data_IF_537770840851
#
_entry.id   IF_537770840851
#
_cell.length_a   1.000
_cell.length_b   1.000
_cell.length_c   1.000
_cell.angle_alpha   90.00
_cell.angle_beta   90.00
_cell.angle_gamma   90.00
#
_symmetry.space_group_name_H-M   'P 1'
#
loop_
_entity.id
_entity.type
_entity.pdbx_description
1 polymer ?
#
# COMPACT_ATOMS: atom_id res chain seq x y z
N UNK A 1 50.99 -8.13 -4.03
CA UNK A 1 49.25 -8.75 -4.12
C UNK A 1 49.24 -7.53 -3.73
N UNK A 2 48.05 -6.94 -4.65
CA UNK A 2 47.04 -5.63 -4.34
C UNK A 2 46.15 -6.37 -4.07
N UNK A 3 45.03 -6.26 -3.20
CA UNK A 3 43.86 -6.52 -2.79
C UNK A 3 43.46 -5.44 -3.31
N UNK A 4 42.17 -5.99 -4.20
CA UNK A 4 40.80 -4.88 -4.92
C UNK A 4 39.82 -5.06 -3.16
N UNK A 5 39.69 -3.52 -2.98
CA UNK A 5 38.44 -3.34 -2.03
C UNK A 5 37.27 -2.65 -2.93
N UNK A 6 36.36 -4.45 -3.53
CA UNK A 6 35.52 -4.10 -3.58
C UNK A 6 34.48 -3.00 -2.94
N UNK A 7 34.57 -1.95 -2.99
CA UNK A 7 33.24 -0.74 -2.70
C UNK A 7 31.55 -1.48 -3.20
N UNK A 8 31.14 -2.07 -2.63
CA UNK A 8 29.34 -2.70 -2.82
C UNK A 8 29.11 -1.17 -2.25
N UNK A 9 28.87 -0.36 -3.60
CA UNK A 9 27.67 0.90 -3.49
C UNK A 9 26.50 0.11 -2.97
N UNK A 10 25.85 0.17 -2.12
CA UNK A 10 24.63 0.20 -1.37
C UNK A 10 23.82 1.32 -2.58
N UNK A 11 23.56 1.12 -3.31
CA UNK A 11 22.28 2.25 -3.91
C UNK A 11 21.28 2.06 -3.58
N UNK A 12 20.86 2.76 -2.48
CA UNK A 12 19.24 3.49 -1.36
C UNK A 12 18.81 4.07 -2.53
N UNK A 13 18.02 3.50 -3.58
CA UNK A 13 16.99 4.15 -4.13
C UNK A 13 15.59 3.45 -4.75
N UNK A 14 15.59 2.11 -4.20
CA UNK A 14 14.56 1.25 -4.16
C UNK A 14 13.43 1.13 -3.51
N UNK A 15 13.94 1.60 -2.35
CA UNK A 15 12.26 1.42 -0.79
C UNK A 15 11.00 2.40 -1.27
N UNK A 16 11.57 3.38 -2.36
CA UNK A 16 9.88 3.98 -2.46
C UNK A 16 9.29 4.08 -3.71
N UNK A 17 9.51 3.26 -4.46
CA UNK A 17 8.65 3.07 -6.02
C UNK A 17 7.45 2.37 -5.52
N UNK A 18 6.79 2.15 -6.52
CA UNK A 18 5.40 1.64 -5.92
C UNK A 18 5.06 0.41 -6.49
N UNK A 19 4.64 -0.87 -6.86
CA UNK A 19 4.36 -2.27 -7.15
C UNK A 19 3.42 -1.67 -8.26
N UNK A 20 2.39 -2.59 -8.55
CA UNK A 20 1.14 -2.54 -9.22
C UNK A 20 0.48 -2.97 -7.97
N UNK A 21 0.60 -3.82 -7.24
CA UNK A 21 -0.40 -3.38 -5.88
C UNK A 21 -0.03 -2.55 -5.03
N UNK A 22 0.51 -1.67 -4.47
CA UNK A 22 0.77 -0.84 -3.64
C UNK A 22 0.10 0.37 -5.14
N UNK A 23 0.20 0.46 -6.14
CA UNK A 23 -0.36 1.82 -7.28
C UNK A 23 -2.09 1.39 -6.71
N UNK A 24 -2.86 0.16 -7.07
CA UNK A 24 -3.95 0.12 -6.44
C UNK A 24 -4.23 0.38 -5.17
N UNK A 25 -3.51 -0.33 -4.07
CA UNK A 25 -3.66 0.08 -2.64
C UNK A 25 -3.63 1.50 -2.18
N UNK A 26 -3.00 2.27 -3.14
CA UNK A 26 -3.10 3.87 -3.09
C UNK A 26 -4.27 4.15 -3.71
N UNK A 27 -4.74 4.28 -4.83
CA UNK A 27 -5.70 4.40 -5.99
C UNK A 27 -7.09 4.12 -5.34
N UNK A 28 -7.34 3.17 -4.17
CA UNK A 28 -8.66 2.46 -3.69
C UNK A 28 -8.44 3.38 -2.40
N UNK A 29 -7.82 3.48 -1.90
CA UNK A 29 -7.77 4.43 -0.70
C UNK A 29 -7.87 5.43 -1.02
N UNK A 30 -7.55 6.21 -1.91
CA UNK A 30 -7.85 7.92 -2.47
C UNK A 30 -9.37 7.61 -2.60
N UNK A 31 -10.23 6.44 -3.16
CA UNK A 31 -11.34 6.62 -3.55
C UNK A 31 -12.42 6.34 -2.44
N UNK A 32 -12.36 5.80 -1.38
CA UNK A 32 -12.41 5.04 -0.32
C UNK A 32 -13.27 6.52 0.72
N UNK A 33 -11.67 7.35 0.41
CA UNK A 33 -12.00 8.78 1.60
C UNK A 33 -12.73 9.72 0.75
N UNK A 34 -12.87 9.44 -0.99
CA UNK A 34 -13.32 10.39 -1.31
C UNK A 34 -14.75 10.64 -2.19
N UNK A 35 -14.99 9.67 -2.41
CA UNK A 35 -15.90 8.76 -3.11
C UNK A 35 -17.50 9.10 -2.47
N UNK A 36 -17.58 9.47 -1.17
CA UNK A 36 -18.68 10.19 -0.68
C UNK A 36 -18.91 11.77 -1.32
N UNK A 37 -18.30 12.00 -1.53
CA UNK A 37 -18.68 13.41 -1.90
C UNK A 37 -18.77 13.20 -3.98
N UNK A 38 -18.82 12.03 -4.43
CA UNK A 38 -19.07 12.10 -5.79
C UNK A 38 -20.61 12.39 -6.09
N UNK A 39 -20.58 12.73 -7.15
CA UNK A 39 -22.39 12.73 -7.50
C UNK A 39 -22.88 11.56 -8.22
N UNK A 40 -21.80 10.56 -9.02
CA UNK A 40 -22.02 9.46 -9.25
C UNK A 40 -21.24 8.41 -8.88
N UNK A 41 -21.20 7.94 -8.07
CA UNK A 41 -20.03 7.34 -6.90
C UNK A 41 -19.95 5.93 -7.95
N UNK A 42 -20.93 5.44 -9.21
CA UNK A 42 -20.26 4.53 -9.80
C UNK A 42 -19.50 4.09 -11.11
N UNK A 43 -19.90 5.77 -11.64
CA UNK A 43 -19.14 6.42 -12.52
C UNK A 43 -18.02 6.42 -12.12
N UNK A 44 -17.87 7.59 -11.03
CA UNK A 44 -16.57 8.17 -10.38
C UNK A 44 -15.52 6.80 -10.21
N UNK A 45 -16.21 5.96 -8.92
CA UNK A 45 -15.39 5.09 -9.10
C UNK A 45 -14.50 4.40 -10.31
N UNK A 46 -15.49 3.84 -11.37
CA UNK A 46 -14.86 3.48 -12.96
C UNK A 46 -13.75 4.77 -13.34
N UNK A 47 -13.73 5.79 -13.68
CA UNK A 47 -12.82 7.00 -14.04
C UNK A 47 -12.12 7.32 -13.35
N UNK A 48 -11.66 7.00 -11.86
CA UNK A 48 -10.79 7.13 -10.70
C UNK A 48 -9.91 6.25 -10.74
N UNK A 49 -10.40 4.86 -11.33
CA UNK A 49 -9.65 3.85 -11.20
C UNK A 49 -8.82 3.35 -12.40
N UNK A 50 -9.49 4.35 -13.63
CA UNK A 50 -8.19 4.24 -14.69
C UNK A 50 -7.53 5.75 -14.66
N UNK A 51 -7.18 6.32 -13.17
CA UNK A 51 -6.65 7.76 -13.66
C UNK A 51 -7.24 8.67 -14.38
N UNK A 52 -8.73 8.52 -14.43
CA UNK A 52 -9.83 9.55 -15.30
C UNK A 52 -10.35 10.37 -14.58
N UNK A 53 -9.62 12.17 -14.61
CA UNK A 53 -9.95 12.71 -13.74
C UNK A 53 -11.09 13.57 -14.07
N UNK A 54 -12.21 12.78 -13.87
CA UNK A 54 -13.71 13.32 -14.60
C UNK A 54 -14.76 12.54 -13.54
N UNK A 55 -15.47 13.42 -12.78
CA UNK A 55 -16.02 15.10 -13.74
C UNK A 55 -14.89 16.14 -13.11
N UNK A 56 -13.97 16.97 -13.77
CA UNK A 56 -13.25 17.87 -13.41
C UNK A 56 -13.55 19.08 -12.84
N UNK A 57 -14.85 19.54 -12.75
CA UNK A 57 -15.40 20.36 -11.88
C UNK A 57 -16.11 19.65 -10.31
N UNK A 58 -16.43 18.42 -10.11
CA UNK A 58 -16.57 17.90 -8.66
C UNK A 58 -15.41 18.21 -7.94
N UNK A 59 -15.90 18.56 -6.67
CA UNK A 59 -14.70 18.46 -5.84
C UNK A 59 -14.54 17.22 -5.33
N UNK A 60 -15.50 16.07 -5.40
CA UNK A 60 -14.98 14.46 -4.91
C UNK A 60 -13.63 14.19 -6.37
N UNK A 61 -13.91 14.48 -7.35
CA UNK A 61 -12.75 14.31 -8.32
C UNK A 61 -11.83 15.14 -8.03
N UNK A 62 -11.47 16.51 -7.48
CA UNK A 62 -10.45 17.20 -7.28
C UNK A 62 -9.90 16.89 -5.98
N UNK A 63 -10.54 16.46 -4.91
CA UNK A 63 -9.90 15.87 -3.96
C UNK A 63 -9.24 14.56 -3.77
N UNK A 64 -9.82 13.87 -4.57
CA UNK A 64 -9.49 12.30 -4.91
C UNK A 64 -7.92 12.28 -6.35
N UNK A 65 -7.84 13.56 -6.59
CA UNK A 65 -6.46 13.78 -7.29
C UNK A 65 -5.27 14.20 -6.62
N UNK A 66 -5.90 14.82 -5.55
CA UNK A 66 -4.81 15.82 -4.55
C UNK A 66 -4.33 14.15 -3.55
N UNK A 67 -5.45 13.70 -3.23
CA UNK A 67 -4.91 12.34 -2.67
C UNK A 67 -4.31 11.61 -3.26
N UNK A 68 -4.05 11.44 -4.86
CA UNK A 68 -3.56 10.57 -5.33
C UNK A 68 -2.30 10.73 -5.22
N UNK A 69 -2.48 11.89 -5.83
CA UNK A 69 -0.80 13.11 -5.85
C UNK A 69 0.19 13.10 -5.09
N UNK A 70 -0.67 12.92 -3.41
CA UNK A 70 0.28 13.16 -2.14
C UNK A 70 0.64 11.70 -1.55
N UNK A 71 -0.12 10.63 -2.13
CA UNK A 71 0.22 9.77 -1.72
C UNK A 71 1.48 9.26 -2.90
N UNK A 72 1.32 8.75 -4.38
CA UNK A 72 2.55 8.83 -5.09
C UNK A 72 3.78 9.16 -4.97
N UNK A 73 3.73 10.81 -4.19
CA UNK A 73 4.73 11.30 -3.97
C UNK A 73 4.68 12.26 -4.72
N UNK A 74 3.76 12.34 -5.76
CA UNK A 74 4.32 14.00 -6.59
C UNK A 74 3.91 15.16 -6.47
N UNK A 75 2.70 15.21 -5.34
CA UNK A 75 2.61 16.39 -4.94
C UNK A 75 3.33 16.38 -3.54
N UNK A 76 3.85 17.53 -2.66
CA UNK A 76 4.29 17.42 -1.58
C UNK A 76 3.65 18.76 -1.08
N UNK A 77 2.68 18.29 -0.07
CA UNK A 77 1.77 19.02 0.60
C UNK A 77 2.49 20.50 1.66
N UNK A 78 3.83 19.64 2.19
CA UNK A 78 4.31 20.88 3.25
C UNK A 78 4.92 21.46 2.70
N UNK A 79 5.50 21.54 1.47
CA UNK A 79 6.57 21.87 0.59
C UNK A 79 5.60 22.91 -0.33
N UNK A 80 4.13 22.47 -0.41
CA UNK A 80 3.05 23.43 -1.17
C UNK A 80 3.57 22.99 -2.57
N UNK A 81 4.07 22.21 -3.21
CA UNK A 81 4.67 21.63 -4.66
C UNK A 81 5.29 20.93 -5.06
N UNK A 82 4.80 20.33 -6.56
CA UNK A 82 5.13 19.25 -7.41
C UNK A 82 6.65 18.67 -7.35
N UNK A 83 6.79 17.39 -7.49
CA UNK A 83 7.90 16.57 -6.96
C UNK A 83 8.44 15.70 -8.45
N UNK A 84 8.67 16.06 -9.59
CA UNK A 84 8.94 15.87 -10.86
C UNK A 84 9.77 14.62 -11.29
N UNK A 85 11.26 14.74 -9.46
CA UNK A 85 11.89 13.23 -9.48
C UNK A 85 11.34 12.11 -9.49
N UNK A 86 10.43 12.24 -8.40
CA UNK A 86 9.26 10.90 -8.12
C UNK A 86 8.91 10.35 -9.47
N UNK A 87 8.66 11.26 -10.64
CA UNK A 87 8.42 9.99 -11.64
C UNK A 87 9.75 9.45 -12.05
N UNK A 88 10.81 9.75 -12.30
CA UNK A 88 11.98 9.42 -12.92
C UNK A 88 12.16 8.52 -11.60
N UNK A 89 12.36 8.50 -10.48
CA UNK A 89 12.60 6.94 -9.31
C UNK A 89 11.86 6.26 -9.67
N UNK A 90 10.25 6.18 -9.84
CA UNK A 90 9.25 5.40 -10.42
C UNK A 90 10.13 4.57 -11.45
N UNK A 91 9.73 5.29 -12.55
CA UNK A 91 10.62 4.68 -13.68
C UNK A 91 11.39 3.94 -13.81
N UNK A 92 12.79 4.47 -13.39
CA UNK A 92 14.12 3.81 -13.14
C UNK A 92 13.98 2.97 -12.52
N UNK A 93 12.94 2.85 -12.05
CA UNK A 93 12.95 1.04 -10.43
C UNK A 93 12.55 0.21 -11.64
N UNK A 94 11.65 0.61 -12.38
CA UNK A 94 10.89 -0.80 -13.00
C UNK A 94 10.56 -0.44 -14.39
N UNK A 95 11.39 0.34 -15.27
CA UNK A 95 10.99 0.71 -16.94
C UNK A 95 11.82 -0.62 -17.15
N UNK A 96 12.45 -1.57 -16.74
CA UNK A 96 13.03 -2.94 -17.55
C UNK A 96 11.73 -3.96 -17.36
N UNK A 97 11.12 -4.15 -16.27
CA UNK A 97 9.60 -5.08 -15.82
C UNK A 97 8.76 -4.61 -16.20
N UNK A 98 8.56 -3.28 -16.52
CA UNK A 98 7.25 -3.36 -17.15
C UNK A 98 7.09 -2.94 -18.80
N UNK A 99 8.30 -3.02 -19.10
CA UNK A 99 8.94 -2.88 -20.79
C UNK A 99 8.46 -1.64 -20.77
N UNK A 100 9.17 -0.43 -20.68
CA UNK A 100 9.07 0.84 -20.72
C UNK A 100 10.47 1.85 -20.88
N UNK A 101 11.78 1.02 -21.33
CA UNK A 101 12.34 1.80 -21.09
C UNK A 101 12.66 2.74 -22.13
N UNK A 102 12.31 2.59 -23.39
CA UNK A 102 11.64 3.60 -24.66
C UNK A 102 10.98 4.64 -23.94
N UNK A 103 10.42 4.91 -23.08
CA UNK A 103 10.02 6.21 -22.88
C UNK A 103 10.49 7.16 -21.94
N UNK A 104 11.94 7.15 -22.24
CA UNK A 104 13.09 7.95 -21.07
C UNK A 104 12.75 9.58 -21.26
N UNK A 105 12.31 9.61 -22.56
CA UNK A 105 12.39 11.19 -22.84
C UNK A 105 11.25 12.10 -22.46
N UNK A 106 10.23 11.00 -22.78
CA UNK A 106 9.06 11.49 -22.03
C UNK A 106 9.16 11.89 -20.67
N UNK A 107 9.29 11.01 -19.76
CA UNK A 107 9.54 10.73 -18.14
C UNK A 107 10.73 12.14 -18.36
N UNK A 108 11.97 12.13 -18.72
CA UNK A 108 12.23 13.53 -18.26
C UNK A 108 11.94 14.45 -18.40
N UNK A 109 10.93 14.81 -19.46
CA UNK A 109 10.38 15.68 -20.26
C UNK A 109 9.07 16.16 -19.08
N UNK A 110 8.48 15.32 -19.02
CA UNK A 110 7.05 15.37 -17.95
C UNK A 110 7.78 15.84 -16.41
N UNK A 111 8.60 14.96 -16.00
CA UNK A 111 9.57 15.51 -14.97
C UNK A 111 9.72 16.91 -14.74
N UNK A 112 10.49 17.56 -15.75
CA UNK A 112 10.96 18.74 -15.63
C UNK A 112 9.51 19.67 -15.69
N UNK A 113 8.55 19.42 -16.71
CA UNK A 113 7.36 20.04 -16.88
C UNK A 113 6.81 20.05 -15.67
N UNK A 114 6.56 19.04 -14.66
CA UNK A 114 6.30 19.20 -12.70
C UNK A 114 7.35 20.23 -12.61
N UNK A 115 8.13 19.96 -12.21
CA UNK A 115 9.17 20.98 -11.46
C UNK A 115 8.97 22.61 -12.34
N UNK A 116 8.86 22.77 -13.60
CA UNK A 116 8.19 24.06 -14.03
C UNK A 116 7.51 24.52 -12.76
N UNK A 117 6.54 24.11 -12.34
CA UNK A 117 5.12 24.69 -11.28
C UNK A 117 5.65 24.83 -10.27
N UNK A 118 5.08 26.42 -9.90
CA UNK A 118 6.01 27.08 -8.60
C UNK A 118 5.27 26.42 -7.54
N UNK A 119 5.71 26.61 -6.50
CA UNK A 119 5.14 26.68 -5.11
C UNK A 119 3.44 27.28 -5.46
N UNK A 120 2.63 26.35 -4.53
CA UNK A 120 1.36 27.01 -4.86
C UNK A 120 0.78 27.93 -3.41
N UNK A 121 0.13 28.57 -3.46
CA UNK A 121 -0.44 29.90 -2.72
C UNK A 121 -1.55 28.63 -1.77
N UNK A 122 -2.04 27.52 -2.44
CA UNK A 122 -3.00 26.99 -1.64
C UNK A 122 -3.30 25.46 -2.14
N UNK A 123 -2.74 24.99 -0.62
CA UNK A 123 -3.04 23.37 -0.96
C UNK A 123 -4.41 22.34 -1.00
N UNK A 124 -5.34 23.49 -1.17
CA UNK A 124 -6.89 23.13 -1.10
C UNK A 124 -6.96 22.36 -2.64
N UNK A 125 -8.05 21.20 -2.23
CA UNK A 125 -7.87 20.23 -3.86
C UNK A 125 -8.10 20.66 -5.05
N UNK A 126 -9.17 22.03 -4.95
CA UNK A 126 -9.44 23.00 -6.50
C UNK A 126 -8.00 23.06 -7.03
N UNK A 127 -6.81 24.04 -5.78
CA UNK A 127 -5.70 24.56 -6.31
C UNK A 127 -5.13 23.60 -6.97
N UNK A 128 -4.68 22.31 -6.53
CA UNK A 128 -3.59 21.28 -6.61
C UNK A 128 -4.07 20.64 -8.12
N UNK A 129 -5.24 20.36 -8.15
CA UNK A 129 -6.32 19.82 -9.23
C UNK A 129 -5.87 20.62 -10.43
N UNK A 130 -6.26 21.81 -10.31
CA UNK A 130 -5.91 23.04 -11.27
C UNK A 130 -4.51 23.03 -11.47
N UNK A 131 -3.89 23.26 -11.09
CA UNK A 131 -2.50 23.37 -11.15
C UNK A 131 -1.71 22.02 -11.79
N UNK A 132 -2.21 20.87 -11.65
CA UNK A 132 -1.47 19.51 -12.40
C UNK A 132 -2.19 19.49 -13.47
N UNK A 133 -3.68 19.57 -13.52
CA UNK A 133 -4.02 19.08 -15.09
C UNK A 133 -3.63 20.71 -16.18
N UNK A 134 -3.73 21.81 -15.96
CA UNK A 134 -3.13 22.85 -16.58
C UNK A 134 -1.58 23.00 -17.25
N UNK A 135 -1.06 22.08 -16.58
CA UNK A 135 0.54 21.67 -16.48
C UNK A 135 0.72 20.00 -17.06
N UNK A 136 0.49 19.23 -16.46
CA UNK A 136 1.18 17.99 -16.70
C UNK A 136 -0.05 16.81 -17.07
N UNK A 137 -1.60 17.15 -16.91
CA UNK A 137 -2.71 16.81 -17.59
C UNK A 137 -2.88 15.77 -18.81
N UNK A 138 -2.09 16.90 -19.99
CA UNK A 138 -1.90 16.05 -20.97
C UNK A 138 -0.86 14.66 -21.15
N UNK A 139 -0.05 14.51 -19.96
CA UNK A 139 1.32 13.70 -19.73
C UNK A 139 0.64 12.24 -18.51
N UNK A 140 -0.43 12.47 -18.13
CA UNK A 140 -1.51 11.44 -17.80
C UNK A 140 -1.79 9.85 -17.95
N UNK A 141 -1.57 9.86 -18.91
CA UNK A 141 -1.53 8.61 -20.14
C UNK A 141 0.05 7.76 -19.63
N UNK A 142 0.94 8.55 -19.71
CA UNK A 142 2.22 8.13 -19.55
C UNK A 142 2.53 8.54 -17.72
N UNK A 143 1.86 8.61 -17.22
CA UNK A 143 2.00 8.56 -15.59
C UNK A 143 1.48 7.16 -15.57
N UNK A 144 -0.16 6.86 -15.78
CA UNK A 144 -0.60 5.51 -16.11
C UNK A 144 0.07 4.16 -16.56
N UNK A 145 0.86 4.35 -17.38
CA UNK A 145 2.07 3.31 -17.58
C UNK A 145 3.23 3.39 -16.29
N UNK A 146 3.77 4.39 -15.85
CA UNK A 146 4.71 4.31 -14.78
C UNK A 146 4.22 3.87 -13.82
N UNK A 147 3.10 3.68 -13.49
CA UNK A 147 2.20 3.80 -12.39
C UNK A 147 1.73 2.26 -12.48
N UNK A 148 1.16 1.85 -13.42
CA UNK A 148 0.82 -0.13 -13.86
C UNK A 148 -0.41 0.26 -13.69
N UNK A 149 -0.92 1.31 -13.94
CA UNK A 149 -2.95 1.65 -14.18
C UNK A 149 -2.74 1.11 -15.42
N UNK A 150 -1.99 1.20 -16.31
CA UNK A 150 -1.94 0.65 -17.77
C UNK A 150 -2.11 -0.91 -17.69
N UNK A 151 -2.95 -1.75 -18.06
CA UNK A 151 -3.05 -3.16 -17.85
C UNK A 151 -1.56 -3.89 -18.48
N UNK A 152 -1.34 -3.49 -19.97
CA UNK A 152 -0.17 -4.03 -20.54
C UNK A 152 1.02 -3.77 -19.48
N UNK A 153 1.26 -2.65 -19.27
CA UNK A 153 2.67 -2.39 -17.79
C UNK A 153 2.53 -3.09 -17.25
N UNK A 154 1.83 -3.17 -15.96
CA UNK A 154 1.24 -4.72 -15.06
C UNK A 154 1.31 -6.02 -14.99
N UNK A 155 0.76 -6.22 -16.77
CA UNK A 155 1.06 -7.50 -16.81
C UNK A 155 2.55 -8.00 -17.00
N UNK A 156 3.12 -7.22 -17.85
CA UNK A 156 5.03 -7.30 -17.58
C UNK A 156 5.22 -7.85 -17.11
N UNK A 157 4.75 -6.85 -15.82
CA UNK A 157 6.06 -6.57 -14.06
C UNK A 157 5.43 -7.74 -13.77
N UNK A 158 4.44 -8.47 -13.54
CA UNK A 158 3.91 -9.50 -12.84
C UNK A 158 4.25 -10.63 -13.63
N UNK A 159 4.57 -10.81 -15.14
CA UNK A 159 5.32 -12.14 -16.09
C UNK A 159 6.74 -11.80 -14.95
N UNK A 160 6.91 -10.65 -14.99
CA UNK A 160 8.43 -10.91 -14.56
C UNK A 160 8.76 -11.04 -13.30
N UNK A 161 8.29 -10.72 -12.06
CA UNK A 161 8.47 -10.97 -10.94
C UNK A 161 7.49 -12.33 -10.42
N UNK A 162 6.88 -12.83 -11.40
CA UNK A 162 6.55 -14.46 -11.44
C UNK A 162 5.99 -14.57 -9.30
N UNK A 163 5.90 -15.64 -9.01
CA UNK A 163 5.44 -15.71 -7.36
C UNK A 163 6.12 -14.60 -6.20
N UNK A 164 6.98 -13.69 -6.57
CA UNK A 164 7.90 -12.50 -5.77
C UNK A 164 6.83 -11.86 -5.66
N UNK A 165 5.67 -11.45 -6.01
CA UNK A 165 4.77 -10.53 -5.96
C UNK A 165 3.49 -11.22 -5.56
N UNK A 166 2.48 -10.11 -4.57
CA UNK A 166 1.21 -10.74 -4.25
C UNK A 166 0.41 -10.89 -5.95
N UNK A 167 -0.33 -11.29 -6.10
CA UNK A 167 -1.42 -11.59 -7.34
C UNK A 167 -2.70 -10.96 -6.68
N UNK A 168 -3.26 -10.83 -7.57
CA UNK A 168 -4.89 -10.43 -7.64
C UNK A 168 -5.89 -11.33 -6.91
N UNK A 169 -6.71 -11.41 -6.38
CA UNK A 169 -7.47 -12.46 -5.35
C UNK A 169 -6.65 -12.84 -4.39
N UNK A 170 -4.98 -12.82 -4.59
CA UNK A 170 -4.95 -13.23 -3.42
C UNK A 170 -4.55 -12.76 -1.80
N UNK A 171 -4.72 -13.44 -0.75
CA UNK A 171 -4.79 -12.05 0.11
C UNK A 171 -2.95 -12.25 1.00
N UNK A 172 -2.40 -11.04 1.63
CA UNK A 172 -1.13 -10.75 2.01
C UNK A 172 -0.99 -11.55 2.65
N UNK A 173 -1.89 -12.00 3.44
CA UNK A 173 -1.29 -13.18 4.77
C UNK A 173 -1.03 -14.80 3.67
N UNK A 174 -1.72 -14.92 2.48
CA UNK A 174 -1.23 -16.65 2.02
C UNK A 174 0.17 -16.13 0.85
N UNK A 175 0.26 -14.65 0.52
CA UNK A 175 1.23 -14.46 -0.15
C UNK A 175 2.61 -14.63 0.83
N UNK A 176 2.36 -13.88 1.93
CA UNK A 176 3.51 -14.01 2.55
C UNK A 176 3.78 -15.83 3.22
N UNK A 177 2.86 -16.20 3.47
CA UNK A 177 3.10 -17.48 3.95
C UNK A 177 3.44 -18.62 3.03
N UNK A 178 3.25 -18.23 1.49
CA UNK A 178 3.73 -19.12 0.29
C UNK A 178 5.12 -18.90 0.31
N UNK A 179 5.80 -17.55 0.79
CA UNK A 179 7.63 -17.04 0.87
C UNK A 179 7.83 -17.84 2.17
N UNK A 180 7.84 -17.52 3.32
CA UNK A 180 8.19 -18.06 4.28
C UNK A 180 7.72 -19.53 4.67
N UNK A 181 6.80 -20.06 4.39
CA UNK A 181 6.29 -21.40 4.63
C UNK A 181 5.84 -21.84 3.60
N UNK A 182 6.35 -22.60 2.32
CA UNK A 182 5.88 -23.01 0.85
C UNK A 182 5.90 -24.17 1.07
N UNK A 183 4.13 -24.25 0.53
CA UNK A 183 3.73 -25.94 0.66
C UNK A 183 5.00 -27.21 0.29
N UNK A 184 5.02 -28.34 1.00
CA UNK A 184 5.72 -29.03 0.71
C UNK A 184 7.37 -28.52 1.46
N UNK A 185 7.22 -27.73 2.13
CA UNK A 185 8.59 -27.36 2.75
C UNK A 185 8.59 -28.05 4.33
N UNK A 186 9.67 -28.24 5.19
CA UNK A 186 9.37 -28.88 6.43
C UNK A 186 8.55 -28.18 7.76
N UNK A 187 8.81 -26.69 7.68
CA UNK A 187 8.43 -25.64 8.27
C UNK A 187 7.02 -25.48 7.56
N UNK A 188 6.21 -25.53 6.44
CA UNK A 188 5.27 -25.86 6.03
C UNK A 188 3.93 -26.21 7.59
N UNK A 189 4.36 -26.98 8.19
CA UNK A 189 3.60 -27.70 9.38
C UNK A 189 3.15 -26.49 10.75
N UNK A 190 3.94 -25.52 10.21
CA UNK A 190 4.21 -24.08 11.17
C UNK A 190 3.08 -23.69 11.30
N UNK A 191 2.60 -23.43 10.56
CA UNK A 191 1.49 -22.51 9.38
C UNK A 191 0.26 -23.18 10.56
N UNK A 192 -0.39 -23.93 10.60
CA UNK A 192 -1.44 -24.41 11.69
C UNK A 192 -1.16 -23.51 12.71
N UNK A 193 0.05 -23.46 13.46
CA UNK A 193 0.16 -22.44 14.76
C UNK A 193 0.19 -21.58 14.39
N UNK A 194 1.01 -20.76 13.43
CA UNK A 194 1.24 -19.36 12.96
C UNK A 194 -1.15 -18.71 13.04
N UNK A 195 -1.49 -19.53 12.22
CA UNK A 195 -2.72 -18.94 11.83
C UNK A 195 -3.86 -19.17 12.95
N UNK A 196 -3.29 -19.86 13.80
CA UNK A 196 -3.86 -19.66 15.90
C UNK A 196 -3.42 -18.29 16.54
N UNK A 197 -2.71 -17.79 15.95
CA UNK A 197 -1.67 -16.95 16.63
C UNK A 197 -0.45 -16.88 17.29
N UNK A 198 -0.14 -18.08 17.60
CA UNK A 198 1.07 -18.94 18.31
C UNK A 198 2.20 -18.13 17.30
N UNK A 199 2.90 -16.88 18.71
CA UNK A 199 3.96 -16.24 18.33
C UNK A 199 5.00 -16.92 18.62
N UNK A 200 6.14 -17.54 17.33
CA UNK A 200 7.26 -18.39 16.78
C UNK A 200 8.81 -16.97 16.98
N UNK A 201 9.44 -17.43 17.75
CA UNK A 201 10.17 -16.76 18.21
C UNK A 201 11.48 -16.84 16.91
N UNK A 202 11.18 -17.59 16.06
CA UNK A 202 12.71 -18.12 15.23
C UNK A 202 11.98 -16.83 13.90
N UNK A 203 13.13 -16.52 13.11
CA UNK A 203 13.61 -15.43 12.12
C UNK A 203 12.66 -15.52 10.75
N UNK A 204 12.29 -16.92 10.32
CA UNK A 204 10.96 -16.92 9.30
C UNK A 204 9.49 -16.11 9.92
N UNK A 205 9.79 -16.64 11.41
CA UNK A 205 8.49 -15.70 11.74
C UNK A 205 8.04 -14.40 12.11
N UNK A 206 9.16 -13.80 12.27
CA UNK A 206 9.37 -12.51 12.81
C UNK A 206 9.60 -11.97 10.91
N UNK A 207 10.32 -12.69 9.81
CA UNK A 207 10.28 -11.76 8.69
C UNK A 207 8.70 -12.03 7.95
N UNK A 208 8.23 -12.94 8.08
CA UNK A 208 6.93 -13.33 8.02
C UNK A 208 5.65 -12.46 8.39
N UNK A 209 5.68 -12.06 9.62
CA UNK A 209 4.81 -10.77 10.36
C UNK A 209 5.19 -9.81 9.72
N UNK A 210 6.83 -8.97 9.72
CA UNK A 210 7.12 -7.83 8.47
C UNK A 210 6.42 -7.91 7.43
N UNK A 211 6.73 -8.98 6.67
CA UNK A 211 5.75 -8.99 5.54
C UNK A 211 4.49 -8.94 5.16
N UNK A 212 3.86 -9.44 6.33
CA UNK A 212 2.03 -9.33 5.85
C UNK A 212 2.13 -7.28 6.84
N UNK A 213 2.75 -7.14 7.80
CA UNK A 213 2.89 -5.48 8.44
C UNK A 213 2.78 -4.86 6.97
N UNK A 214 3.82 -4.49 6.23
CA UNK A 214 4.01 -4.23 5.16
C UNK A 214 2.98 -4.13 4.35
N UNK A 215 2.74 -5.77 4.01
CA UNK A 215 1.32 -5.38 2.66
C UNK A 215 0.29 -4.97 3.43
N UNK A 216 -0.18 -4.94 4.52
CA UNK A 216 -1.39 -4.11 5.18
C UNK A 216 -0.92 -2.61 5.97
N UNK A 217 -0.23 -2.24 4.90
CA UNK A 217 0.87 -0.85 5.38
C UNK A 217 0.68 -0.31 6.89
N UNK A 218 0.60 -1.29 8.10
CA UNK A 218 0.54 -1.01 9.54
C UNK A 218 2.18 -0.48 9.40
N UNK A 219 3.19 -1.08 8.78
CA UNK A 219 4.44 -0.27 8.34
C UNK A 219 4.23 0.54 7.21
N UNK A 220 4.76 1.63 8.00
CA UNK A 220 5.33 2.58 6.40
C UNK A 220 6.25 1.85 5.67
N UNK A 221 6.92 2.87 4.71
CA UNK A 221 8.10 2.61 3.82
C UNK A 221 9.14 2.93 4.75
N UNK A 222 9.26 3.37 5.96
CA UNK A 222 10.51 3.90 6.98
C UNK A 222 10.69 2.33 7.97
N UNK A 223 9.52 1.71 7.87
CA UNK A 223 9.68 0.30 8.96
C UNK A 223 8.53 1.29 10.09
N UNK A 224 8.22 1.97 10.45
CA UNK A 224 7.72 2.74 11.54
C UNK A 224 6.36 2.13 11.55
N UNK A 225 5.83 2.04 12.50
CA UNK A 225 4.20 1.55 13.03
C UNK A 225 3.63 2.69 12.32
N UNK A 226 2.31 2.59 11.70
CA UNK A 226 1.47 3.50 11.27
C UNK A 226 0.15 3.15 11.93
N UNK A 227 -0.44 3.86 13.01
CA UNK A 227 -1.34 3.66 14.18
C UNK A 227 -2.44 3.53 13.48
N UNK A 228 -2.60 5.00 12.37
CA UNK A 228 -3.81 5.16 11.60
C UNK A 228 -4.49 4.19 10.13
N UNK A 229 -3.43 3.16 10.36
CA UNK A 229 -3.71 2.07 9.34
C UNK A 229 -4.54 1.11 10.50
N UNK A 230 -3.65 0.80 11.47
CA UNK A 230 -4.25 -0.42 12.35
C UNK A 230 -5.62 0.57 12.83
N UNK A 231 -5.58 1.67 13.03
CA UNK A 231 -6.71 2.35 13.99
C UNK A 231 -8.02 1.87 13.05
N UNK A 232 -8.19 2.51 11.43
CA UNK A 232 -8.95 2.23 10.60
C UNK A 232 -9.52 0.63 10.79
N UNK A 233 -8.80 -0.14 10.95
CA UNK A 233 -9.75 -1.80 10.83
C UNK A 233 -10.15 -2.04 12.30
N UNK A 234 -9.91 -1.39 13.17
CA UNK A 234 -10.68 -1.54 14.32
C UNK A 234 -12.24 -0.40 14.00
N UNK A 235 -11.88 0.32 13.53
CA UNK A 235 -13.49 1.37 13.17
C UNK A 235 -14.01 0.34 12.55
N UNK A 236 -13.25 -0.14 11.36
CA UNK A 236 -14.49 -1.80 10.28
C UNK A 236 -14.68 -2.61 10.76
N UNK A 237 -14.39 -2.83 12.31
CA UNK A 237 -15.02 -3.71 13.46
C UNK A 237 -15.94 -3.42 14.97
N UNK A 238 -15.93 -2.04 14.45
CA UNK A 238 -16.26 -1.18 15.31
C UNK A 238 -15.45 -1.22 16.80
N UNK A 239 -14.70 -1.25 17.04
CA UNK A 239 -13.84 -1.92 17.77
C UNK A 239 -13.04 -0.43 18.56
N UNK A 240 -13.00 0.61 17.97
CA UNK A 240 -12.44 2.00 18.95
C UNK A 240 -12.55 1.85 20.27
N UNK A 241 -11.45 1.78 20.84
CA UNK A 241 -12.00 2.26 22.32
C UNK A 241 -10.73 2.91 23.29
N UNK A 242 -10.66 3.50 24.40
CA UNK A 242 -9.66 4.61 24.59
C UNK A 242 -8.80 3.08 25.20
N UNK A 243 -9.03 1.77 25.28
CA UNK A 243 -8.44 0.84 25.38
C UNK A 243 -7.43 0.85 24.40
N UNK A 244 -7.76 0.21 23.09
CA UNK A 244 -7.10 0.80 22.10
C UNK A 244 -6.41 1.96 22.04
N UNK A 245 -6.31 2.82 22.56
CA UNK A 245 -5.39 4.36 22.31
C UNK A 245 -4.06 3.93 23.63
N UNK A 246 -4.51 3.13 24.22
CA UNK A 246 -3.99 2.70 25.61
C UNK A 246 -2.64 1.58 24.86
N UNK A 247 -3.10 0.52 24.32
CA UNK A 247 -2.31 -1.05 23.99
C UNK A 247 -1.32 -0.15 22.82
N UNK A 248 -1.99 0.64 22.21
CA UNK A 248 -1.05 1.33 21.18
C UNK A 248 0.18 2.19 21.56
N UNK A 249 -0.52 3.25 22.56
CA UNK A 249 0.88 3.82 23.20
C UNK A 249 1.66 3.11 24.06
N UNK A 250 1.40 2.16 24.61
CA UNK A 250 2.37 1.13 25.00
C UNK A 250 3.15 0.34 23.94
N UNK A 251 2.50 -0.51 22.87
CA UNK A 251 3.00 -1.54 22.20
C UNK A 251 3.96 -0.54 21.03
N UNK A 252 3.57 0.89 20.95
CA UNK A 252 4.45 1.69 19.79
C UNK A 252 5.84 2.30 20.76
N UNK A 253 5.78 1.36 21.95
CA UNK A 253 7.17 2.17 22.91
C UNK A 253 7.87 1.19 22.84
N UNK A 254 8.10 -0.28 22.64
CA UNK A 254 8.46 -1.47 22.31
C UNK A 254 9.25 -1.57 21.45
N UNK A 255 9.94 -0.32 20.46
CA UNK A 255 10.50 -0.10 19.37
C UNK A 255 11.69 -0.73 19.47
N UNK A 256 12.31 -1.29 18.31
CA UNK A 256 13.46 -2.10 18.31
C UNK A 256 14.19 -1.31 18.02
N UNK A 257 15.76 -2.02 18.68
CA UNK A 257 16.96 -1.60 18.00
C UNK A 257 17.26 -1.45 16.27
N UNK A 258 16.78 -2.40 15.81
CA UNK A 258 16.66 -3.03 14.63
C UNK A 258 14.83 -2.96 13.98
N UNK A 259 14.96 -2.01 12.78
CA UNK A 259 13.66 -1.47 12.48
C UNK A 259 12.91 -2.68 11.92
N UNK A 260 13.35 -3.30 11.31
CA UNK A 260 13.32 -4.88 10.98
C UNK A 260 12.09 -5.47 11.78
N UNK A 261 12.61 -5.46 12.72
CA UNK A 261 11.39 -6.03 14.43
C UNK A 261 10.68 -5.66 14.97
N UNK A 262 10.44 -4.00 14.43
CA UNK A 262 9.24 -3.21 15.13
C UNK A 262 7.68 -3.89 14.60
N UNK A 263 7.43 -4.79 13.45
CA UNK A 263 6.22 -5.17 13.32
C UNK A 263 6.25 -6.56 13.95
N UNK A 264 7.28 -7.49 14.36
CA UNK A 264 7.03 -8.08 15.22
C UNK A 264 6.69 -8.18 16.30
N UNK A 265 7.56 -6.92 17.20
CA UNK A 265 7.35 -6.60 18.41
C UNK A 265 5.84 -6.04 18.93
N UNK A 266 5.48 -5.05 17.66
CA UNK A 266 3.92 -4.81 18.01
C UNK A 266 2.98 -5.66 17.89
N UNK A 267 3.17 -6.54 17.02
CA UNK A 267 2.38 -8.07 16.68
C UNK A 267 2.38 -8.94 18.29
N UNK A 268 3.51 -8.84 18.91
CA UNK A 268 3.67 -9.78 20.29
C UNK A 268 2.83 -9.18 20.78
N UNK A 269 3.36 -7.90 21.27
CA UNK A 269 2.71 -7.36 22.45
C UNK A 269 0.83 -6.92 22.44
N UNK A 270 -0.04 -6.62 21.02
CA UNK A 270 -1.12 -6.52 21.02
C UNK A 270 -1.48 -7.79 21.12
N UNK A 271 -0.77 -8.90 20.56
CA UNK A 271 -1.56 -10.53 21.31
C UNK A 271 -1.48 -10.72 22.76
N UNK A 272 -0.17 -10.01 23.69
CA UNK A 272 -0.23 -10.45 24.94
C UNK A 272 -0.97 -9.15 26.00
N UNK A 273 -1.84 -7.67 25.41
CA UNK A 273 -2.64 -6.66 25.54
C UNK A 273 -3.95 -7.69 25.72
N UNK A 274 -5.01 -7.21 26.98
CA UNK A 274 -6.12 -7.48 26.80
C UNK A 274 -6.92 -7.23 25.50
N UNK A 275 -6.59 -6.38 24.71
CA UNK A 275 -7.32 -6.12 23.81
C UNK A 275 -6.99 -7.33 22.65
N UNK A 276 -6.57 -8.07 22.76
CA UNK A 276 -5.84 -9.07 21.91
C UNK A 276 -7.11 -9.78 20.90
N UNK A 277 -8.50 -9.76 20.99
CA UNK A 277 -9.64 -10.85 20.86
C UNK A 277 -9.74 -9.55 19.58
N UNK A 278 -9.59 -8.12 20.25
CA UNK A 278 -10.04 -6.91 19.15
C UNK A 278 -9.39 -7.32 18.20
N UNK A 279 -8.08 -7.27 18.54
CA UNK A 279 -6.89 -7.34 17.46
C UNK A 279 -6.82 -7.87 16.33
N UNK A 280 -6.99 -9.33 16.99
CA UNK A 280 -6.95 -10.58 15.85
C UNK A 280 -8.50 -10.67 15.32
N UNK A 281 -9.73 -9.92 15.57
CA UNK A 281 -10.84 -9.49 14.65
C UNK A 281 -10.35 -8.46 13.99
N UNK A 282 -10.39 -7.32 13.79
CA UNK A 282 -9.90 -6.39 12.90
C UNK A 282 -8.65 -6.89 12.38
N UNK A 283 -7.31 -7.99 12.56
CA UNK A 283 -6.30 -8.75 11.35
C UNK A 283 -6.88 -9.30 10.57
N UNK A 284 -8.27 -10.51 10.94
CA UNK A 284 -9.00 -11.30 10.25
C UNK A 284 -9.58 -10.92 9.31
N UNK A 285 -10.80 -9.86 9.66
CA UNK A 285 -11.93 -8.68 8.53
C UNK A 285 -10.48 -8.00 7.80
N UNK A 286 -9.25 -7.96 8.41
CA UNK A 286 -7.91 -7.08 7.08
C UNK A 286 -7.66 -8.33 6.42
N UNK A 287 -7.46 -9.28 6.34
CA UNK A 287 -7.07 -10.26 5.88
C UNK A 287 -7.87 -10.60 4.52
N UNK A 288 -8.90 -10.71 5.20
CA UNK A 288 -10.01 -10.78 4.22
C UNK A 288 -10.70 -10.00 2.81
N UNK A 289 -10.44 -8.71 3.58
CA UNK A 289 -9.80 -7.56 2.44
C UNK A 289 -8.68 -7.35 1.70
N UNK A 290 -7.67 -8.04 2.46
CA UNK A 290 -6.57 -7.46 1.52
C UNK A 290 -6.89 -8.74 0.03
N UNK A 291 -7.14 -9.68 0.18
CA UNK A 291 -7.95 -10.42 -1.12
C UNK A 291 -8.23 -9.72 -2.30
N UNK A 292 -9.06 -8.33 -2.32
CA UNK A 292 -9.55 -7.89 -2.94
C UNK A 292 -9.94 -6.43 -2.48
N UNK A 293 -9.36 -5.59 -2.50
CA UNK A 293 -9.01 -4.33 -2.56
C UNK A 293 -10.17 -3.57 -3.01
N UNK A 294 -11.09 -3.85 -3.74
CA UNK A 294 -12.24 -3.27 -3.76
C UNK A 294 -13.89 -3.51 -3.11
N UNK A 295 -13.52 -4.41 -1.86
CA UNK A 295 -14.29 -4.88 -0.91
C UNK A 295 -15.32 -4.39 -0.26
N UNK A 296 -14.89 -3.03 0.29
CA UNK A 296 -15.58 -1.56 0.78
C UNK A 296 -15.78 -1.03 -0.49
N UNK A 297 -15.24 -0.60 -1.44
CA UNK A 297 -16.18 -0.03 -2.72
C UNK A 297 -17.18 -0.78 -3.25
N UNK A 298 -17.25 -1.94 -3.20
CA UNK A 298 -18.44 -2.86 -3.57
C UNK A 298 -19.78 -2.65 -2.68
N UNK A 299 -19.43 -1.70 -1.99
CA UNK A 299 -20.76 -1.98 -1.00
C UNK A 299 -21.60 -2.59 -0.16
N UNK A 300 -20.61 -3.82 -0.43
CA UNK A 300 -21.19 -5.33 -0.34
C UNK A 300 -21.27 -5.89 1.13
N UNK A 301 -20.69 -5.33 2.39
CA UNK A 301 -20.87 -6.06 3.51
C UNK A 301 -20.61 -5.02 4.86
N UNK A 302 -21.88 -4.53 5.66
CA UNK A 302 -21.42 -4.29 6.50
C UNK A 302 -21.16 -5.10 7.55
N UNK A 303 -19.66 -4.93 8.18
CA UNK A 303 -18.60 -6.03 8.63
C UNK A 303 -19.83 -6.97 9.81
N UNK A 304 -19.64 -8.03 9.54
CA UNK A 304 -20.54 -9.00 10.08
C UNK A 304 -19.24 -10.48 10.53
N UNK A 305 -19.38 -10.10 12.08
CA UNK A 305 -18.40 -11.28 12.57
C UNK A 305 -18.38 -13.06 11.99
N UNK A 306 -19.78 -13.06 12.19
CA UNK A 306 -19.94 -14.78 11.91
C UNK A 306 -19.73 -15.46 10.38
N UNK A 307 -19.76 -14.19 9.31
CA UNK A 307 -19.43 -13.99 7.91
C UNK A 307 -18.18 -14.36 8.01
N UNK A 308 -17.38 -13.18 8.56
CA UNK A 308 -15.60 -13.55 8.52
C UNK A 308 -14.92 -14.45 9.00
N UNK A 309 -14.96 -15.00 9.99
CA UNK A 309 -15.24 -16.22 10.84
C UNK A 309 -15.25 -17.51 10.08
N UNK A 310 -16.10 -17.72 9.06
CA UNK A 310 -16.56 -18.17 8.86
C UNK A 310 -15.22 -18.35 7.16
N UNK A 311 -15.63 -17.39 6.42
CA UNK A 311 -14.39 -17.11 5.45
C UNK A 311 -12.75 -17.43 6.04
N UNK A 312 -12.57 -16.71 7.15
CA UNK A 312 -11.00 -17.01 7.94
C UNK A 312 -11.00 -18.60 7.71
N UNK A 313 -11.99 -19.59 8.59
CA UNK A 313 -12.03 -20.99 8.26
C UNK A 313 -12.00 -21.81 7.03
N UNK A 314 -12.70 -20.81 6.27
CA UNK A 314 -12.28 -21.58 5.04
C UNK A 314 -10.59 -21.15 4.28
N UNK A 315 -10.13 -20.43 4.45
CA UNK A 315 -8.80 -19.87 4.14
C UNK A 315 -7.97 -21.02 4.82
N UNK A 316 -8.21 -20.95 5.96
CA UNK A 316 -7.06 -21.86 7.27
C UNK A 316 -7.39 -23.27 6.60
N UNK A 317 -8.17 -23.53 5.76
CA UNK A 317 -8.17 -25.20 5.19
C UNK A 317 -7.92 -25.49 3.94
N UNK A 318 -7.06 -24.28 3.53
CA UNK A 318 -6.51 -24.88 2.25
C UNK A 318 -4.94 -24.96 2.29
#
# INVERSE_FOLDING_TARGET
FLVAVISIVQASSSLNALTPDDTIFVTTRCIEEWISWAKHPGINVTNWRQWKLEPANEHGTQCFTKCLLKKIGIFDERGEKFKGDRIKEQWQTYATESGTSDLREEVEKFSKDLDTIPPLQSTKCDAVFKAYVDKAGKDTDLLKKIFFIDEATAKKFYESKGDTMKKNGQSYFEFCENIYYPAGSANHKDLCKVRQYEVLEDDTFKKHINCIFKGLRYLDRKNEIDPFEIDRDFELVKKVSTKLDQAFSKCLKERANHPSLNAFNFYKCMLNDPIAEDFKEAFNYREIRSQDYDYILKGIQQYDKNDIDKKVKEVDKK
#
